data_IF_248569343854
#
_entry.id   IF_248569343854
#
_cell.length_a   1.000
_cell.length_b   1.000
_cell.length_c   1.000
_cell.angle_alpha   90.00
_cell.angle_beta   90.00
_cell.angle_gamma   90.00
#
_symmetry.space_group_name_H-M   'P 1'
#
loop_
_entity.id
_entity.type
_entity.pdbx_description
1 polymer ?
#
# COMPACT_ATOMS: atom_id res chain seq x y z
N UNK A 1 -16.05 18.68 3.22
CA UNK A 1 -15.96 19.01 2.10
C UNK A 1 -14.87 18.57 1.26
N UNK A 2 -14.98 18.10 -0.11
CA UNK A 2 -13.50 17.47 -1.19
C UNK A 2 -12.05 18.30 -1.01
N UNK A 3 -11.43 18.12 -0.88
CA UNK A 3 -10.16 18.58 -1.04
C UNK A 3 -10.04 18.74 -2.42
N UNK A 4 -9.92 19.81 -3.54
CA UNK A 4 -9.35 19.54 -4.94
C UNK A 4 -8.50 19.34 -4.99
N UNK A 5 -8.58 18.20 -6.10
CA UNK A 5 -6.88 17.46 -6.27
C UNK A 5 -6.13 18.42 -7.27
N UNK A 6 -4.48 17.95 -7.36
CA UNK A 6 -3.47 19.23 -8.06
C UNK A 6 -3.98 18.47 -9.42
N UNK A 7 -3.58 19.30 -10.64
CA UNK A 7 -3.59 19.25 -11.84
C UNK A 7 -2.43 17.85 -12.32
N UNK A 8 -1.05 17.99 -11.93
CA UNK A 8 -0.42 16.80 -11.60
C UNK A 8 -0.48 15.72 -11.12
N UNK A 9 -1.22 15.44 -9.57
CA UNK A 9 -1.94 14.39 -8.97
C UNK A 9 -3.05 13.90 -10.07
N UNK A 10 -4.05 14.64 -10.74
CA UNK A 10 -5.12 13.82 -11.64
C UNK A 10 -4.42 13.27 -12.82
N UNK A 11 -3.15 13.73 -13.25
CA UNK A 11 -2.83 13.25 -14.45
C UNK A 11 -2.33 12.18 -14.55
N UNK A 12 -1.86 11.23 -13.25
CA UNK A 12 -1.62 10.37 -13.15
C UNK A 12 -3.09 9.03 -13.09
N UNK A 13 -4.09 9.35 -12.58
CA UNK A 13 -5.39 8.53 -12.46
C UNK A 13 -5.99 9.29 -13.88
N UNK A 14 -5.60 9.93 -15.06
CA UNK A 14 -5.95 10.23 -16.07
C UNK A 14 -4.99 8.97 -16.89
N UNK A 15 -3.66 8.69 -16.80
CA UNK A 15 -3.08 8.20 -17.50
C UNK A 15 -2.88 7.31 -17.46
N UNK A 16 -3.10 6.68 -15.93
CA UNK A 16 -3.23 4.91 -15.76
C UNK A 16 -4.56 4.33 -16.87
N UNK A 17 -3.93 3.01 -17.32
CA UNK A 17 -4.76 2.01 -17.99
C UNK A 17 -4.45 0.64 -17.46
N UNK A 18 -4.99 -0.42 -17.48
CA UNK A 18 -4.64 -2.16 -17.34
C UNK A 18 -3.62 -2.30 -17.66
N UNK A 19 -3.13 -2.14 -18.53
CA UNK A 19 -1.53 -2.39 -19.05
C UNK A 19 -0.32 -1.52 -18.76
N UNK A 20 -0.94 -0.11 -18.03
CA UNK A 20 -0.16 0.61 -17.23
C UNK A 20 -0.71 1.42 -16.26
N UNK A 21 0.01 0.39 -14.98
CA UNK A 21 -0.29 0.94 -13.87
C UNK A 21 0.59 1.90 -13.34
N UNK A 22 -0.41 3.26 -12.84
CA UNK A 22 0.01 4.54 -12.54
C UNK A 22 0.73 4.62 -11.22
N UNK A 23 1.31 3.53 -10.30
CA UNK A 23 1.56 3.44 -9.29
C UNK A 23 3.36 3.29 -8.78
N UNK A 24 3.39 3.66 -7.69
CA UNK A 24 5.24 3.72 -7.20
C UNK A 24 4.97 2.15 -5.86
N UNK A 25 5.77 2.06 -6.37
CA UNK A 25 6.37 1.01 -5.01
C UNK A 25 7.83 0.71 -4.47
N UNK A 26 8.02 0.70 -3.12
CA UNK A 26 8.96 0.61 -2.75
C UNK A 26 9.33 -0.89 -1.71
N UNK A 27 10.47 -1.31 -2.24
CA UNK A 27 10.94 -2.60 -1.19
C UNK A 27 12.28 -2.03 -0.30
N UNK A 28 11.71 -2.17 0.89
CA UNK A 28 12.35 -2.18 2.23
C UNK A 28 13.03 -3.42 2.97
N UNK A 29 14.14 -3.43 2.96
CA UNK A 29 14.73 -4.77 3.57
C UNK A 29 15.54 -4.52 4.91
N UNK A 30 14.98 -4.97 5.92
CA UNK A 30 15.37 -5.28 7.48
C UNK A 30 15.69 -6.36 8.09
N UNK A 31 16.75 -6.78 8.79
CA UNK A 31 17.25 -7.37 10.20
C UNK A 31 16.75 -7.15 11.09
N UNK A 32 16.34 -8.54 11.64
CA UNK A 32 16.14 -8.13 13.65
C UNK A 32 16.95 -7.40 14.17
N UNK A 33 16.59 -6.93 15.02
CA UNK A 33 17.98 -6.32 15.93
C UNK A 33 18.89 -7.11 16.69
N UNK A 34 19.70 -6.84 17.56
CA UNK A 34 20.60 -8.25 18.49
C UNK A 34 19.39 -8.53 19.12
N UNK A 35 19.58 -9.62 19.79
CA UNK A 35 19.27 -10.51 20.61
C UNK A 35 16.97 -10.52 20.29
N UNK A 36 16.81 -9.98 19.39
CA UNK A 36 15.46 -10.40 18.82
C UNK A 36 15.34 -11.26 17.56
N UNK A 37 14.26 -12.18 17.24
CA UNK A 37 13.80 -12.89 16.16
C UNK A 37 12.88 -12.64 15.36
N UNK A 38 12.76 -12.56 13.84
CA UNK A 38 11.46 -12.34 12.58
C UNK A 38 10.41 -12.13 13.42
N UNK A 39 10.17 -13.33 14.62
CA UNK A 39 9.02 -13.50 15.07
C UNK A 39 8.34 -12.11 16.00
N UNK A 40 9.64 -11.77 17.12
CA UNK A 40 9.01 -10.64 17.81
C UNK A 40 8.87 -9.58 16.69
N UNK A 41 9.43 -9.02 15.98
CA UNK A 41 9.48 -7.81 14.73
C UNK A 41 8.28 -7.88 14.38
N UNK A 42 7.64 -9.44 13.75
CA UNK A 42 6.47 -9.37 13.60
C UNK A 42 4.96 -9.08 14.43
N UNK A 43 5.59 -9.93 15.68
CA UNK A 43 4.34 -9.14 17.06
C UNK A 43 4.24 -7.82 16.93
N UNK A 44 5.39 -6.92 16.93
CA UNK A 44 5.62 -5.96 17.00
C UNK A 44 4.72 -5.06 15.85
N UNK A 45 4.94 -5.86 14.59
CA UNK A 45 4.26 -5.03 14.08
C UNK A 45 2.65 -4.98 13.79
N UNK A 46 2.09 -6.40 13.95
CA UNK A 46 0.66 -6.36 14.17
C UNK A 46 0.32 -5.84 15.25
N UNK A 47 1.15 -5.30 16.90
CA UNK A 47 0.59 -4.91 17.82
C UNK A 47 0.35 -3.07 17.56
N UNK A 48 1.29 -2.36 16.62
CA UNK A 48 1.20 -1.24 15.66
C UNK A 48 -0.47 -1.15 15.13
N UNK A 49 -0.19 -2.58 14.14
CA UNK A 49 -1.67 -2.27 13.61
C UNK A 49 -3.08 -2.79 13.90
N UNK A 50 -2.85 -2.90 15.33
CA UNK A 50 -4.28 -3.32 15.85
C UNK A 50 -4.87 -2.03 16.57
N UNK A 51 -4.32 -0.81 16.49
CA UNK A 51 -4.82 0.21 16.90
C UNK A 51 -5.93 0.59 15.96
N UNK A 52 -5.80 0.03 14.52
CA UNK A 52 -6.71 0.48 13.64
C UNK A 52 -6.42 1.88 12.91
N UNK A 53 -5.63 2.57 13.31
CA UNK A 53 -5.06 4.68 12.85
C UNK A 53 -4.82 4.31 11.56
N UNK A 54 -4.96 5.11 10.84
CA UNK A 54 -3.66 5.41 9.64
C UNK A 54 -3.88 6.59 9.29
N UNK A 55 -2.84 7.18 9.48
CA UNK A 55 -2.81 9.12 8.86
C UNK A 55 -3.55 9.17 7.61
N UNK A 56 -4.62 10.58 8.15
CA UNK A 56 -5.41 11.12 6.95
C UNK A 56 -4.93 10.91 5.48
N UNK A 57 -3.94 11.30 5.15
CA UNK A 57 -3.24 10.38 3.52
C UNK A 57 -4.01 9.58 3.48
N UNK A 58 -3.77 8.16 3.91
CA UNK A 58 -3.87 6.88 3.69
C UNK A 58 -5.26 6.46 3.72
N UNK A 59 -6.30 7.68 4.29
CA UNK A 59 -7.70 7.42 4.74
C UNK A 59 -8.30 8.31 3.41
N UNK A 60 -7.13 9.00 2.05
CA UNK A 60 -8.10 9.45 1.47
C UNK A 60 -8.51 8.90 0.22
N UNK A 61 -10.03 8.92 -0.47
CA UNK A 61 -9.64 7.92 -2.21
C UNK A 61 -9.98 9.35 -2.79
N UNK A 62 -9.71 8.99 -4.24
CA UNK A 62 -9.92 10.05 -5.32
C UNK A 62 -11.43 9.61 -5.80
N UNK A 63 -12.18 11.02 -5.94
CA UNK A 63 -13.68 10.84 -5.94
C UNK A 63 -13.77 11.75 -7.02
N UNK A 64 -15.41 11.87 -7.87
CA UNK A 64 -15.72 12.52 -9.07
C UNK A 64 -17.23 12.79 -9.13
N UNK A 65 -17.55 13.87 -8.71
CA UNK A 65 -18.71 13.86 -8.81
C UNK A 65 -19.40 15.44 -9.31
N UNK A 66 -20.82 15.75 -9.54
CA UNK A 66 -21.63 16.62 -10.09
C UNK A 66 -20.96 18.08 -8.80
N UNK A 67 -20.87 17.30 -7.63
CA UNK A 67 -20.35 18.77 -6.86
C UNK A 67 -19.15 19.12 -7.03
N UNK A 68 -17.99 18.33 -7.80
CA UNK A 68 -16.63 18.70 -8.06
C UNK A 68 -16.80 19.59 -9.60
N UNK A 69 -17.81 19.72 -10.26
CA UNK A 69 -18.00 20.12 -11.79
C UNK A 69 -16.69 18.96 -12.26
N UNK A 70 -16.95 17.58 -12.09
CA UNK A 70 -16.41 16.43 -13.10
C UNK A 70 -15.24 16.52 -12.60
N UNK A 71 -14.23 17.24 -11.52
CA UNK A 71 -13.07 17.52 -11.39
C UNK A 71 -12.35 16.00 -10.37
N UNK A 72 -11.38 15.91 -10.71
CA UNK A 72 -10.90 14.79 -9.34
C UNK A 72 -11.03 15.41 -8.34
N UNK A 73 -11.33 14.97 -7.02
CA UNK A 73 -10.64 15.60 -5.59
C UNK A 73 -10.72 14.18 -4.65
N UNK A 74 -10.14 14.88 -3.57
CA UNK A 74 -9.96 14.10 -2.59
C UNK A 74 -10.94 13.92 -1.83
N UNK A 75 -11.74 12.94 -1.27
CA UNK A 75 -12.35 12.23 0.22
C UNK A 75 -11.97 11.68 0.98
N UNK A 76 -12.83 11.88 2.23
CA UNK A 76 -11.89 10.98 3.58
C UNK A 76 -12.85 9.68 3.16
N UNK A 77 -12.10 8.64 3.02
CA UNK A 77 -13.15 7.22 3.41
C UNK A 77 -13.52 6.93 4.77
N UNK A 78 -14.85 6.64 4.62
CA UNK A 78 -15.22 6.30 6.27
C UNK A 78 -15.19 4.96 5.89
N UNK A 79 -15.13 4.14 5.30
CA UNK A 79 -15.37 2.57 5.29
C UNK A 79 -13.58 1.93 5.18
N UNK A 80 -13.03 2.55 5.13
CA UNK A 80 -11.10 2.04 5.56
C UNK A 80 -10.96 1.51 6.11
N UNK A 81 -10.53 0.04 5.56
CA UNK A 81 -10.09 -1.23 6.33
C UNK A 81 -8.58 -1.62 6.58
N UNK A 82 -7.52 -1.00 7.38
CA UNK A 82 -6.49 -1.61 7.56
C UNK A 82 -6.07 -2.61 7.20
N UNK A 83 -7.00 -3.58 7.74
CA UNK A 83 -6.72 -5.17 7.20
C UNK A 83 -6.33 -5.25 5.43
N UNK A 84 -7.50 -4.82 5.27
CA UNK A 84 -7.27 -5.23 3.27
C UNK A 84 -6.05 -4.22 2.87
N UNK A 85 -5.84 -2.91 3.22
CA UNK A 85 -4.38 -2.36 2.91
C UNK A 85 -2.94 -2.75 2.96
N UNK A 86 -2.80 -3.85 4.36
CA UNK A 86 -1.88 -4.32 4.54
C UNK A 86 -2.19 -5.88 5.02
N UNK A 87 -1.19 -6.24 4.38
CA UNK A 87 -0.91 -8.24 3.84
C UNK A 87 0.43 -8.53 4.48
N UNK A 88 0.48 -10.18 4.59
CA UNK A 88 1.65 -10.56 5.30
C UNK A 88 1.79 -11.66 4.48
N UNK A 89 2.72 -11.86 3.55
CA UNK A 89 3.60 -12.78 2.35
C UNK A 89 4.62 -13.20 2.81
N UNK A 90 4.34 -14.43 2.90
CA UNK A 90 5.88 -15.54 3.35
C UNK A 90 6.19 -15.81 1.68
N UNK A 91 7.76 -15.96 1.61
CA UNK A 91 8.02 -16.08 0.04
C UNK A 91 8.28 -17.76 0.55
N UNK A 92 7.95 -18.37 -0.92
CA UNK A 92 8.29 -19.85 -1.20
C UNK A 92 9.79 -20.38 -0.87
N UNK A 93 9.98 -21.28 -0.41
CA UNK A 93 11.48 -21.89 0.24
C UNK A 93 12.12 -21.44 -1.68
N UNK A 94 13.18 -21.13 -1.78
CA UNK A 94 14.20 -21.51 -0.40
C UNK A 94 14.13 -19.71 -0.06
N UNK A 95 13.33 -19.00 -0.08
CA UNK A 95 13.10 -17.50 0.38
C UNK A 95 14.40 -16.58 -0.18
N UNK A 96 14.94 -16.80 -0.96
CA UNK A 96 16.02 -15.48 -1.15
C UNK A 96 15.53 -14.35 -2.17
N UNK A 97 16.49 -13.82 -2.75
CA UNK A 97 16.42 -12.24 -3.17
C UNK A 97 15.63 -13.17 -4.62
N UNK A 98 15.74 -14.28 -5.74
CA UNK A 98 15.21 -14.18 -6.14
C UNK A 98 13.80 -14.64 -6.02
N UNK A 99 13.52 -15.07 -5.30
CA UNK A 99 11.74 -15.22 -4.50
C UNK A 99 11.23 -14.01 -4.42
N UNK A 100 12.18 -12.74 -3.53
CA UNK A 100 11.29 -11.73 -3.02
C UNK A 100 10.99 -10.86 -4.15
N UNK A 101 12.17 -11.00 -5.45
CA UNK A 101 12.09 -9.90 -6.72
C UNK A 101 10.71 -10.51 -7.19
N UNK A 102 10.75 -11.76 -7.30
CA UNK A 102 9.74 -12.24 -8.37
C UNK A 102 7.94 -11.84 -7.64
N UNK A 103 8.19 -11.88 -6.21
CA UNK A 103 6.50 -11.97 -5.73
C UNK A 103 6.76 -9.94 -5.78
N UNK A 104 7.94 -9.41 -5.44
CA UNK A 104 7.78 -7.49 -6.10
C UNK A 104 6.85 -7.59 -7.37
N UNK A 105 7.88 -7.87 -8.32
CA UNK A 105 7.12 -7.78 -9.85
C UNK A 105 5.86 -8.68 -9.86
N UNK A 106 5.34 -9.42 -9.45
CA UNK A 106 3.55 -9.67 -9.14
C UNK A 106 3.24 -8.90 -8.78
N UNK A 107 3.22 -8.39 -7.04
CA UNK A 107 2.82 -7.42 -6.61
C UNK A 107 2.77 -5.49 -7.22
N UNK A 108 3.51 -5.70 -7.76
CA UNK A 108 3.73 -4.13 -8.61
C UNK A 108 2.99 -4.23 -10.00
N UNK A 109 2.56 -5.33 -11.05
CA UNK A 109 2.34 -5.47 -11.98
C UNK A 109 0.60 -5.79 -11.60
N UNK A 110 0.21 -5.76 -10.30
CA UNK A 110 -1.67 -5.60 -9.79
C UNK A 110 -2.25 -4.47 -9.68
N UNK A 111 -3.38 -4.19 -10.37
CA UNK A 111 -3.94 -3.29 -10.65
C UNK A 111 -4.42 -2.36 -8.93
N UNK A 112 -4.11 -0.96 -9.33
CA UNK A 112 -3.90 -1.03 -7.96
C UNK A 112 -4.93 -0.89 -6.72
N UNK A 113 -4.40 -1.87 -5.79
CA UNK A 113 -4.91 -1.89 -4.19
C UNK A 113 -3.56 -1.41 -3.36
N UNK A 114 -3.94 -0.33 -2.81
CA UNK A 114 -2.16 0.23 -2.42
C UNK A 114 -2.04 -1.45 -0.74
N UNK A 115 -1.11 -2.02 -0.89
CA UNK A 115 -0.92 -2.77 -0.06
C UNK A 115 0.45 -2.96 0.47
N UNK A 116 0.48 -2.65 1.97
CA UNK A 116 1.89 -2.68 2.33
C UNK A 116 1.93 -4.31 2.71
N UNK A 117 3.26 -5.02 2.07
CA UNK A 117 3.43 -6.33 1.84
C UNK A 117 4.51 -5.62 2.77
N UNK A 118 4.81 -6.88 4.13
CA UNK A 118 5.68 -6.74 5.04
C UNK A 118 6.47 -8.29 4.87
N UNK A 119 7.61 -8.07 3.97
CA UNK A 119 8.61 -9.59 3.16
C UNK A 119 9.58 -9.60 4.15
N UNK A 120 9.57 -10.77 4.83
CA UNK A 120 10.30 -11.72 5.74
C UNK A 120 10.68 -11.45 6.89
N UNK A 121 10.01 -12.38 7.99
CA UNK A 121 9.82 -12.53 9.24
C UNK A 121 10.17 -14.15 9.11
N UNK A 122 11.11 -14.52 9.04
CA UNK A 122 11.60 -16.17 9.19
C UNK A 122 12.16 -15.90 10.72
#
# INVERSE_FOLDING_TARGET
MPLSMSPADSMWLLAESREHPMHVGGLQLFEPPEGTTASDVRAAFDAALANDTAAQRFRQRPTRSWSTLGQWAWEEDNGFDLGYHVRHDALPQPGGMRELLDLCSQLHSAPSTATVHCGRCT
#
